data_IF_474694185683
#
_entry.id   IF_474694185683
#
_cell.length_a   1.000
_cell.length_b   1.000
_cell.length_c   1.000
_cell.angle_alpha   90.00
_cell.angle_beta   90.00
_cell.angle_gamma   90.00
#
_symmetry.space_group_name_H-M   'P 1'
#
loop_
_entity.id
_entity.type
_entity.pdbx_description
1 polymer ?
#
# COMPACT_ATOMS: atom_id res chain seq x y z
N UNK A 1 -6.82 5.70 -15.31
CA UNK A 1 -5.98 4.56 -14.96
C UNK A 1 -4.33 4.52 -15.15
N UNK A 2 -3.88 4.05 -14.56
CA UNK A 2 -2.28 4.24 -15.30
C UNK A 2 -1.25 3.11 -14.64
N UNK A 3 -0.65 2.17 -15.38
CA UNK A 3 0.17 1.15 -14.69
C UNK A 3 1.47 1.67 -14.76
N UNK A 4 2.57 2.14 -13.75
CA UNK A 4 3.50 2.15 -13.07
C UNK A 4 4.50 1.20 -12.96
N UNK A 5 6.05 1.47 -14.00
CA UNK A 5 6.85 0.41 -13.73
C UNK A 5 8.25 1.13 -13.23
N UNK A 6 9.21 0.65 -12.16
CA UNK A 6 10.06 1.12 -11.91
C UNK A 6 11.27 0.38 -11.44
N UNK A 7 12.59 0.74 -11.69
CA UNK A 7 13.63 -0.21 -11.79
C UNK A 7 14.53 0.80 -11.23
N UNK A 8 15.15 -0.03 -9.80
CA UNK A 8 15.79 0.45 -8.62
C UNK A 8 17.08 -0.12 -9.00
N UNK A 9 18.42 0.27 -8.53
CA UNK A 9 19.70 0.22 -8.67
C UNK A 9 20.22 0.24 -7.30
N UNK A 10 20.82 -0.62 -6.40
CA UNK A 10 21.06 -0.28 -5.01
C UNK A 10 22.99 -0.47 -5.16
N UNK A 11 23.56 0.65 -5.33
CA UNK A 11 25.55 0.57 -5.29
C UNK A 11 25.23 -0.01 -4.30
N UNK A 12 26.74 -0.62 -4.25
CA UNK A 12 27.48 -1.64 -2.87
C UNK A 12 27.52 0.05 -2.06
N UNK A 13 27.59 -0.81 -0.28
CA UNK A 13 27.26 0.11 0.23
C UNK A 13 26.79 1.63 -0.11
N UNK A 14 25.43 2.01 -0.64
CA UNK A 14 24.72 2.67 -0.32
C UNK A 14 23.56 2.20 -0.05
N UNK A 15 23.26 3.41 1.18
CA UNK A 15 21.77 3.77 1.79
C UNK A 15 20.72 3.69 0.81
N UNK A 16 20.84 4.45 -0.01
CA UNK A 16 20.10 4.68 -1.33
C UNK A 16 20.05 4.12 -2.51
N UNK A 17 18.99 3.96 -2.86
CA UNK A 17 18.88 3.44 -4.45
C UNK A 17 19.07 4.53 -5.18
N UNK A 18 19.63 3.95 -6.98
CA UNK A 18 19.65 5.48 -8.09
C UNK A 18 18.23 4.66 -8.76
N UNK A 19 17.33 5.49 -9.30
CA UNK A 19 16.50 5.36 -10.19
C UNK A 19 17.33 5.35 -11.48
N UNK A 20 16.99 3.71 -12.08
CA UNK A 20 17.31 3.60 -13.65
C UNK A 20 16.34 3.87 -14.45
N UNK A 21 15.13 3.40 -13.98
CA UNK A 21 14.02 4.30 -14.77
C UNK A 21 12.63 4.07 -13.86
N UNK A 22 11.57 4.83 -14.51
CA UNK A 22 10.25 4.74 -13.81
C UNK A 22 9.26 5.47 -15.40
N UNK A 23 8.76 4.40 -16.05
CA UNK A 23 7.98 4.24 -16.81
C UNK A 23 6.12 4.62 -16.37
N UNK A 24 5.20 4.76 -17.11
CA UNK A 24 3.92 5.21 -16.50
C UNK A 24 3.24 4.77 -18.06
N UNK A 25 1.96 3.79 -17.79
CA UNK A 25 1.29 3.25 -19.37
C UNK A 25 0.12 3.66 -18.94
N UNK A 26 -0.59 4.06 -20.19
CA UNK A 26 -2.12 3.91 -19.79
C UNK A 26 -2.23 2.17 -19.53
N UNK A 27 -3.09 2.10 -18.23
CA UNK A 27 -3.69 0.85 -17.62
C UNK A 27 -5.59 0.43 -18.83
N UNK A 28 -5.34 -0.56 -18.99
CA UNK A 28 -7.28 -0.99 -20.03
C UNK A 28 -7.22 -3.03 -18.61
N UNK A 29 -8.53 -2.99 -18.73
CA UNK A 29 -8.93 -3.79 -18.20
C UNK A 29 -8.74 -4.18 -16.51
N UNK A 30 -8.50 -3.26 -16.00
CA UNK A 30 -8.98 -2.94 -15.25
C UNK A 30 -9.90 -1.94 -13.90
N UNK A 31 -11.08 -2.95 -13.02
CA UNK A 31 -11.90 -1.69 -12.56
C UNK A 31 -11.92 -1.45 -10.77
N UNK A 32 -12.04 -1.04 -10.48
CA UNK A 32 -11.47 -0.38 -9.08
C UNK A 32 -10.91 -1.18 -8.49
N UNK A 33 -9.77 -1.51 -8.71
CA UNK A 33 -8.84 -2.48 -8.50
C UNK A 33 -8.39 -4.28 -8.96
N UNK A 34 -9.98 -4.55 -9.85
CA UNK A 34 -10.15 -6.15 -10.37
C UNK A 34 -10.18 -5.47 -11.92
N UNK A 35 -9.44 -7.06 -12.49
CA UNK A 35 -9.07 -7.33 -13.49
C UNK A 35 -10.47 -7.36 -14.16
N UNK A 36 -11.30 -6.94 -14.47
CA UNK A 36 -12.23 -6.82 -15.32
C UNK A 36 -12.04 -7.48 -16.80
N UNK A 37 -11.24 -7.20 -17.60
CA UNK A 37 -10.50 -7.80 -18.84
C UNK A 37 -9.18 -8.64 -18.94
N UNK A 38 -8.73 -9.77 -18.55
CA UNK A 38 -7.72 -10.04 -18.68
C UNK A 38 -6.70 -10.18 -19.87
N UNK A 39 -6.87 -10.07 -21.03
CA UNK A 39 -6.25 -9.74 -22.14
C UNK A 39 -5.63 -8.31 -22.49
N UNK A 40 -6.99 -7.05 -21.66
CA UNK A 40 -6.30 -5.47 -21.67
C UNK A 40 -5.35 -5.61 -20.67
N UNK A 41 -5.67 -6.23 -19.53
CA UNK A 41 -4.86 -6.16 -18.26
C UNK A 41 -3.63 -6.90 -18.81
N UNK A 42 -2.98 -8.11 -19.36
CA UNK A 42 -2.06 -8.64 -20.04
C UNK A 42 -1.11 -7.66 -20.48
N UNK A 43 -1.69 -7.10 -22.00
CA UNK A 43 -1.46 -6.01 -22.84
C UNK A 43 -0.65 -4.63 -21.79
N UNK A 44 -1.37 -4.30 -21.18
CA UNK A 44 -1.10 -3.37 -20.17
C UNK A 44 0.21 -3.56 -19.68
N UNK A 45 0.22 -4.75 -18.76
CA UNK A 45 1.38 -5.07 -17.93
C UNK A 45 2.39 -5.61 -18.63
N UNK A 46 2.24 -6.29 -19.69
CA UNK A 46 3.38 -5.88 -21.06
C UNK A 46 4.09 -5.16 -21.87
N UNK A 47 3.31 -4.12 -22.09
CA UNK A 47 3.50 -2.82 -22.50
C UNK A 47 4.40 -2.27 -21.40
N UNK A 48 4.43 -1.86 -20.69
CA UNK A 48 4.91 -1.05 -19.15
C UNK A 48 6.16 -1.58 -18.42
N UNK A 49 6.21 -3.18 -19.04
CA UNK A 49 7.49 -3.98 -18.90
C UNK A 49 8.06 -4.03 -19.89
N UNK A 50 7.66 -3.69 -21.33
CA UNK A 50 8.70 -3.82 -22.36
C UNK A 50 8.97 -2.10 -22.39
N UNK A 51 8.27 -1.27 -22.35
CA UNK A 51 8.71 0.47 -22.05
C UNK A 51 10.10 0.37 -21.23
N UNK A 52 10.44 -0.14 -19.78
CA UNK A 52 10.79 -0.09 -18.54
C UNK A 52 11.93 -1.15 -19.52
N UNK A 53 11.84 -2.10 -19.42
CA UNK A 53 13.40 -2.99 -20.28
C UNK A 53 14.06 -1.56 -21.28
N UNK A 54 13.25 -1.26 -22.37
CA UNK A 54 13.78 -0.68 -23.33
C UNK A 54 14.82 0.83 -23.06
N UNK A 55 14.01 1.34 -21.93
CA UNK A 55 14.87 2.43 -21.02
C UNK A 55 15.67 2.46 -20.03
N UNK A 56 15.60 0.95 -19.61
CA UNK A 56 16.71 0.70 -18.15
C UNK A 56 17.84 -0.37 -19.50
N UNK A 57 17.79 -0.88 -20.04
CA UNK A 57 18.24 -1.74 -21.04
C UNK A 57 18.80 -3.12 -20.07
N UNK A 58 17.95 -3.26 -19.26
CA UNK A 58 17.49 -4.67 -18.36
C UNK A 58 16.38 -5.34 -18.72
N UNK A 59 16.60 -6.43 -18.77
CA UNK A 59 15.47 -7.88 -19.06
C UNK A 59 14.45 -8.08 -17.42
N UNK A 60 13.52 -7.75 -17.52
CA UNK A 60 12.60 -7.72 -16.63
C UNK A 60 12.21 -9.21 -16.57
N UNK A 61 12.52 -10.05 -15.84
CA UNK A 61 12.13 -11.24 -15.84
C UNK A 61 11.27 -11.36 -14.31
N UNK A 62 11.13 -10.80 -13.42
CA UNK A 62 10.47 -10.68 -11.88
C UNK A 62 10.30 -9.38 -11.43
N UNK A 63 9.22 -9.60 -10.74
CA UNK A 63 8.57 -8.18 -10.65
C UNK A 63 8.05 -8.12 -9.19
N UNK A 64 7.47 -7.06 -8.30
CA UNK A 64 6.63 -7.13 -7.36
C UNK A 64 5.84 -6.19 -7.49
N UNK A 65 4.41 -6.88 -7.35
CA UNK A 65 3.06 -6.07 -7.50
C UNK A 65 2.44 -5.68 -6.47
N UNK A 66 1.77 -4.10 -6.78
CA UNK A 66 0.81 -4.02 -5.61
C UNK A 66 -0.36 -4.60 -6.23
N UNK A 67 -1.25 -4.38 -4.84
CA UNK A 67 -2.60 -4.66 -5.20
C UNK A 67 -3.62 -3.98 -4.48
N UNK A 68 -4.72 -3.39 -4.67
CA UNK A 68 -5.59 -2.51 -4.78
C UNK A 68 -6.96 -2.74 -5.07
N UNK A 69 -8.00 -2.19 -4.53
CA UNK A 69 -9.47 -2.64 -4.89
C UNK A 69 -10.42 -3.00 -3.43
N UNK A 70 -11.71 -2.68 -3.55
CA UNK A 70 -12.85 -3.29 -2.19
C UNK A 70 -12.49 -4.71 -1.98
N UNK A 71 -11.87 -5.16 -2.58
CA UNK A 71 -11.40 -7.07 -1.64
C UNK A 71 -10.87 -6.84 -0.86
N UNK A 72 -10.13 -5.96 -0.64
CA UNK A 72 -9.22 -5.76 0.36
C UNK A 72 -9.71 -5.61 1.59
N UNK A 73 -9.28 -6.72 3.06
CA UNK A 73 -10.12 -6.37 3.99
C UNK A 73 -8.87 -6.49 5.19
N UNK A 74 -8.92 -5.34 6.11
CA UNK A 74 -7.96 -5.91 7.45
C UNK A 74 -8.90 -6.63 8.29
N UNK A 75 -8.39 -7.86 9.17
CA UNK A 75 -8.56 -9.07 9.93
C UNK A 75 -7.67 -8.61 11.51
N UNK A 76 -8.28 -8.98 12.14
CA UNK A 76 -7.67 -8.51 13.59
C UNK A 76 -7.90 -10.44 13.74
N UNK A 77 -6.54 -11.40 14.33
CA UNK A 77 -6.63 -12.54 15.30
C UNK A 77 -5.72 -12.43 15.90
N UNK A 78 -5.98 -13.88 16.86
CA UNK A 78 -5.02 -13.87 18.28
C UNK A 78 -4.00 -15.16 17.81
N UNK A 79 -2.77 -15.50 18.12
CA UNK A 79 -2.41 -16.33 18.56
C UNK A 79 -1.73 -16.66 19.51
N UNK A 80 -0.47 -17.98 20.17
CA UNK A 80 -0.12 -18.29 21.31
C UNK A 80 0.75 -19.67 21.05
N UNK A 81 2.10 -19.30 21.89
CA UNK A 81 2.83 -20.59 21.60
C UNK A 81 3.01 -20.79 23.20
N UNK A 82 3.24 -22.06 23.76
CA UNK A 82 4.22 -22.10 24.90
C UNK A 82 5.17 -22.10 24.51
N UNK A 83 6.54 -21.74 25.50
CA UNK A 83 7.53 -21.59 25.21
C UNK A 83 8.42 -22.80 25.10
N UNK A 84 9.36 -23.47 24.17
CA UNK A 84 9.95 -24.43 23.76
C UNK A 84 11.32 -24.73 24.61
N UNK A 85 11.58 -23.48 24.90
CA UNK A 85 12.87 -23.90 25.79
C UNK A 85 12.87 -24.26 27.26
N UNK A 86 13.90 -25.21 27.66
CA UNK A 86 13.58 -25.76 29.07
C UNK A 86 14.41 -24.29 30.42
N UNK A 87 14.50 -23.33 29.73
CA UNK A 87 15.02 -21.99 30.32
C UNK A 87 13.51 -21.02 30.30
N UNK A 88 12.52 -21.68 29.36
CA UNK A 88 11.94 -20.55 29.31
C UNK A 88 12.13 -19.50 28.21
N UNK A 89 13.27 -19.11 27.91
CA UNK A 89 13.82 -17.72 26.89
C UNK A 89 12.68 -18.12 25.05
N UNK A 90 12.39 -17.24 24.93
CA UNK A 90 11.46 -16.99 24.23
C UNK A 90 12.13 -17.33 22.62
N UNK A 91 12.16 -18.04 21.85
CA UNK A 91 12.66 -18.36 20.54
C UNK A 91 12.17 -17.48 19.11
N UNK A 92 12.91 -17.85 18.28
CA UNK A 92 12.21 -17.45 16.72
C UNK A 92 10.90 -18.46 16.83
N UNK A 93 11.50 -19.59 17.07
CA UNK A 93 10.42 -20.47 16.74
C UNK A 93 9.12 -20.48 17.26
N UNK A 94 9.21 -20.07 18.95
CA UNK A 94 8.04 -19.80 19.28
C UNK A 94 7.02 -18.30 19.09
N UNK A 95 7.71 -17.38 18.55
CA UNK A 95 7.44 -15.94 17.77
C UNK A 95 6.61 -16.56 16.19
N UNK A 96 7.23 -17.50 15.46
CA UNK A 96 6.90 -17.99 14.32
C UNK A 96 5.53 -18.95 14.16
N UNK A 97 5.39 -19.88 15.52
CA UNK A 97 4.34 -20.66 16.13
C UNK A 97 3.38 -19.57 16.58
N UNK A 98 3.40 -18.79 17.30
CA UNK A 98 2.06 -18.05 17.75
C UNK A 98 1.61 -17.17 16.34
N UNK A 99 2.79 -16.58 15.93
CA UNK A 99 2.14 -15.83 14.21
C UNK A 99 1.34 -17.01 13.76
N UNK A 100 1.68 -18.27 13.27
CA UNK A 100 1.29 -19.08 12.16
C UNK A 100 -0.16 -19.15 12.72
N UNK A 101 -0.31 -19.42 14.14
CA UNK A 101 -1.65 -19.78 15.04
C UNK A 101 -2.32 -19.01 14.80
N UNK A 102 -2.43 -17.18 14.82
CA UNK A 102 -2.91 -16.37 14.37
C UNK A 102 -3.15 -16.43 13.18
N UNK A 103 -2.52 -16.60 12.04
CA UNK A 103 -2.87 -16.56 10.81
C UNK A 103 -4.13 -17.37 10.64
N UNK A 104 -4.29 -18.70 11.04
CA UNK A 104 -4.90 -19.97 11.26
C UNK A 104 -6.11 -20.16 11.75
N UNK A 105 -6.26 -19.25 12.77
CA UNK A 105 -7.43 -18.31 13.26
C UNK A 105 -8.39 -17.49 12.56
N UNK A 106 -7.85 -17.10 11.45
CA UNK A 106 -8.89 -15.89 10.82
C UNK A 106 -9.58 -17.19 9.57
N UNK A 107 -10.63 -17.17 9.60
CA UNK A 107 -11.51 -17.93 8.63
C UNK A 107 -11.96 -16.98 7.55
N UNK A 108 -10.75 -17.58 6.81
CA UNK A 108 -10.35 -17.35 5.15
C UNK A 108 -11.43 -17.42 4.29
N UNK A 109 -12.10 -18.48 4.07
CA UNK A 109 -13.51 -18.89 3.26
C UNK A 109 -12.75 -19.17 2.00
N UNK A 110 -13.21 -17.94 0.79
CA UNK A 110 -12.52 -17.90 -0.12
C UNK A 110 -11.89 -16.39 -0.74
N UNK A 111 -10.92 -16.42 0.69
CA UNK A 111 -10.04 -15.01 0.94
C UNK A 111 -8.19 -16.12 0.69
N UNK A 112 -7.75 -14.79 0.49
CA UNK A 112 -6.20 -15.02 0.92
C UNK A 112 -5.84 -13.98 1.87
N UNK A 113 -4.66 -14.48 2.51
CA UNK A 113 -3.60 -13.27 3.15
C UNK A 113 -3.10 -13.31 2.23
N UNK A 114 -2.19 -11.58 2.42
CA UNK A 114 -1.68 -10.81 1.57
C UNK A 114 -0.12 -10.39 1.96
N UNK A 115 -1.14 -9.79 3.62
CA UNK A 115 -0.35 -9.30 4.21
C UNK A 115 -0.68 -9.63 5.63
N UNK A 116 0.52 -9.64 6.74
CA UNK A 116 0.36 -9.56 7.90
C UNK A 116 1.47 -8.98 8.74
N UNK A 117 1.06 -8.51 10.02
CA UNK A 117 1.77 -7.59 10.87
C UNK A 117 1.14 -7.74 12.56
N UNK A 118 2.10 -8.24 13.26
CA UNK A 118 1.93 -7.96 14.90
C UNK A 118 1.57 -6.75 15.03
N UNK A 119 0.46 -6.49 15.67
CA UNK A 119 -0.31 -5.47 16.49
C UNK A 119 0.49 -5.46 18.13
N UNK A 120 0.31 -6.31 18.72
CA UNK A 120 0.99 -6.25 20.26
C UNK A 120 1.00 -7.50 20.53
N UNK A 121 2.17 -8.26 21.55
CA UNK A 121 2.92 -9.14 22.07
C UNK A 121 2.31 -8.92 23.69
N UNK A 122 2.17 -10.63 24.09
CA UNK A 122 2.23 -10.54 25.74
C UNK A 122 2.73 -12.04 25.85
N UNK A 123 3.21 -11.81 27.32
CA UNK A 123 4.50 -12.68 27.79
C UNK A 123 3.79 -13.23 29.32
N UNK A 124 2.47 -13.82 29.23
CA UNK A 124 2.36 -14.59 30.24
C UNK A 124 1.21 -13.67 31.07
N UNK A 125 0.86 -13.54 29.77
CA UNK A 125 -0.81 -12.07 30.21
C UNK A 125 -0.15 -10.43 30.26
N UNK A 126 1.29 -10.33 30.47
CA UNK A 126 1.97 -8.91 30.68
C UNK A 126 2.40 -8.57 28.81
N UNK A 127 1.69 -6.99 28.70
CA UNK A 127 2.22 -6.55 27.39
C UNK A 127 3.46 -6.37 27.52
N UNK A 128 4.21 -6.60 25.92
CA UNK A 128 5.62 -6.33 26.14
C UNK A 128 5.63 -5.58 24.83
N UNK A 129 6.37 -4.54 25.29
CA UNK A 129 7.00 -3.65 24.34
C UNK A 129 8.00 -4.10 23.41
N UNK A 130 7.71 -3.99 22.23
CA UNK A 130 8.89 -4.74 21.04
C UNK A 130 8.90 -6.06 20.54
N UNK A 131 9.78 -6.66 20.49
CA UNK A 131 9.96 -7.75 19.95
C UNK A 131 10.26 -8.72 21.53
N UNK A 132 9.78 -9.98 21.55
CA UNK A 132 9.82 -10.69 22.74
C UNK A 132 10.75 -11.96 22.87
N UNK A 133 11.94 -12.26 21.20
CA UNK A 133 12.49 -12.47 21.36
C UNK A 133 13.89 -12.41 22.26
N UNK A 134 14.68 -13.59 23.04
CA UNK A 134 15.40 -13.50 24.32
C UNK A 134 14.58 -13.35 25.90
N UNK A 135 13.66 -13.00 25.77
CA UNK A 135 12.52 -12.68 26.92
C UNK A 135 12.16 -14.11 27.66
N UNK A 136 12.02 -13.78 29.08
CA UNK A 136 11.59 -15.26 29.84
C UNK A 136 10.13 -15.49 29.56
N UNK A 137 9.44 -16.55 29.87
CA UNK A 137 8.19 -16.94 30.46
C UNK A 137 7.62 -17.96 29.97
N UNK A 138 6.34 -18.36 29.58
CA UNK A 138 5.74 -19.94 29.86
C UNK A 138 5.29 -19.25 28.83
N UNK A 139 4.11 -18.35 28.42
CA UNK A 139 3.22 -18.56 27.16
C UNK A 139 3.04 -17.43 26.69
N UNK A 140 3.72 -17.77 25.10
CA UNK A 140 3.63 -15.85 24.38
C UNK A 140 2.19 -16.06 23.25
N UNK A 141 1.78 -14.48 24.17
CA UNK A 141 0.69 -14.68 23.09
C UNK A 141 0.93 -13.15 21.84
N UNK A 142 0.26 -13.21 20.80
CA UNK A 142 0.22 -12.40 20.06
C UNK A 142 -0.74 -12.05 19.24
N UNK A 143 -1.34 -10.66 18.72
CA UNK A 143 -2.40 -9.91 18.34
C UNK A 143 -1.66 -9.44 16.65
N UNK A 144 -2.44 -10.11 15.42
CA UNK A 144 -2.18 -9.47 14.07
C UNK A 144 -3.28 -9.10 13.71
N UNK A 145 -2.82 -8.25 12.80
CA UNK A 145 -3.42 -7.58 11.82
C UNK A 145 -3.24 -8.20 10.46
N UNK A 146 -4.07 -8.86 9.46
CA UNK A 146 -4.03 -9.35 8.70
C UNK A 146 -4.71 -9.13 7.56
N UNK A 147 -4.28 -8.39 6.05
CA UNK A 147 -4.98 -7.64 4.75
C UNK A 147 -5.58 -9.09 4.14
N UNK A 148 -6.52 -9.77 4.08
CA UNK A 148 -6.62 -10.55 3.47
C UNK A 148 -7.37 -10.13 1.60
N UNK A 149 -7.47 -10.27 0.56
CA UNK A 149 -7.83 -10.88 -0.34
C UNK A 149 -9.60 -11.07 -1.11
N UNK A 150 -9.80 -11.14 -1.60
CA UNK A 150 -10.37 -12.78 -2.12
C UNK A 150 -9.34 -13.10 -2.93
N UNK A 151 -9.96 -14.78 -3.28
CA UNK A 151 -9.01 -15.46 -4.04
C UNK A 151 -8.61 -15.39 -5.38
N UNK A 152 -10.12 -14.94 -5.85
CA UNK A 152 -9.84 -15.27 -7.52
C UNK A 152 -9.05 -13.77 -8.07
N UNK A 153 -9.70 -12.55 -6.80
CA UNK A 153 -8.70 -11.35 -6.95
C UNK A 153 -7.25 -11.00 -7.36
N UNK A 154 -6.89 -12.27 -6.35
CA UNK A 154 -5.26 -12.39 -6.98
C UNK A 154 -4.73 -13.61 -7.63
N UNK A 155 -5.51 -14.39 -7.79
CA UNK A 155 -4.93 -15.40 -8.65
C UNK A 155 -5.47 -14.57 -10.00
N UNK A 156 -6.22 -13.81 -11.01
CA UNK A 156 -6.06 -13.21 -11.98
C UNK A 156 -5.11 -12.36 -11.99
N UNK A 157 -4.58 -11.51 -10.87
CA UNK A 157 -3.53 -10.85 -10.77
C UNK A 157 -2.29 -11.61 -11.30
N UNK A 158 -1.92 -12.34 -10.86
CA UNK A 158 -0.99 -13.55 -10.92
C UNK A 158 -1.19 -14.08 -12.11
N UNK A 159 -2.29 -14.31 -12.85
CA UNK A 159 -2.50 -14.98 -14.35
C UNK A 159 -2.14 -14.25 -15.53
N UNK A 160 -2.50 -12.64 -15.49
CA UNK A 160 -2.09 -11.84 -16.36
C UNK A 160 -0.95 -11.30 -15.87
N UNK A 161 -0.19 -11.49 -15.07
CA UNK A 161 1.48 -10.83 -15.27
C UNK A 161 2.38 -12.11 -15.79
N UNK A 162 2.05 -13.30 -15.56
CA UNK A 162 1.95 -14.63 -15.85
C UNK A 162 2.16 -14.39 -17.64
N UNK A 163 0.63 -14.43 -17.93
CA UNK A 163 0.91 -14.06 -19.18
C UNK A 163 1.49 -13.21 -20.16
N UNK A 164 2.20 -12.02 -19.13
CA UNK A 164 2.69 -11.07 -19.58
C UNK A 164 3.88 -11.12 -19.64
N UNK A 165 4.66 -12.36 -19.11
CA UNK A 165 6.07 -12.63 -19.04
C UNK A 165 6.36 -12.55 -17.65
N UNK A 166 6.44 -11.86 -16.92
CA UNK A 166 6.56 -11.59 -15.77
C UNK A 166 6.62 -12.75 -14.28
N UNK A 167 7.44 -13.06 -13.55
CA UNK A 167 7.31 -13.97 -12.06
C UNK A 167 6.61 -12.81 -11.34
N UNK A 168 5.78 -13.04 -10.46
CA UNK A 168 5.19 -12.54 -9.19
C UNK A 168 6.40 -12.83 -8.11
N UNK A 169 7.17 -11.81 -8.03
CA UNK A 169 8.05 -12.28 -6.80
C UNK A 169 6.98 -12.00 -5.53
N UNK A 170 5.95 -11.08 -5.07
CA UNK A 170 5.48 -10.54 -4.10
C UNK A 170 4.45 -9.91 -4.22
N UNK A 171 3.06 -9.87 -3.79
CA UNK A 171 1.89 -8.73 -3.61
C UNK A 171 1.80 -8.24 -2.67
N UNK A 172 1.72 -6.66 -2.91
CA UNK A 172 1.72 -6.15 -1.46
C UNK A 172 0.25 -4.82 -1.56
N UNK A 173 -0.34 -4.59 -0.82
CA UNK A 173 -1.56 -3.70 -0.20
C UNK A 173 -0.59 -2.02 -1.03
N UNK A 174 -1.07 -1.93 -1.49
CA UNK A 174 -0.32 -0.74 -2.23
C UNK A 174 -0.42 0.91 -1.26
N UNK A 175 -1.56 1.26 -0.49
CA UNK A 175 -1.28 2.00 0.74
C UNK A 175 -0.12 1.17 1.59
N UNK A 176 0.34 -0.10 2.26
CA UNK A 176 1.43 -0.66 2.58
C UNK A 176 3.17 0.08 2.17
N UNK A 177 3.07 -0.63 1.03
CA UNK A 177 3.77 -0.31 -0.41
C UNK A 177 4.12 1.50 -0.35
N UNK A 178 2.95 2.17 -0.28
CA UNK A 178 2.96 3.60 -0.55
C UNK A 178 3.99 4.58 0.75
N UNK A 179 3.52 3.36 1.55
CA UNK A 179 4.39 3.59 3.14
C UNK A 179 5.24 4.02 3.42
N UNK A 180 6.17 3.25 2.50
CA UNK A 180 7.39 3.11 2.71
C UNK A 180 8.59 4.02 2.10
N UNK A 181 7.79 4.92 1.45
CA UNK A 181 8.40 5.95 0.89
C UNK A 181 7.81 7.18 1.95
N UNK A 182 6.68 7.42 2.01
CA UNK A 182 5.70 8.47 2.35
C UNK A 182 5.78 9.04 3.78
N UNK A 183 6.04 7.70 4.46
CA UNK A 183 5.95 7.77 5.92
C UNK A 183 7.63 7.62 6.70
N UNK A 184 7.97 8.46 7.50
CA UNK A 184 9.12 8.08 8.31
C UNK A 184 8.96 7.00 9.97
N UNK A 185 9.81 6.70 10.37
CA UNK A 185 9.87 5.32 11.55
C UNK A 185 9.17 6.67 12.60
N UNK A 186 9.71 7.81 13.21
CA UNK A 186 8.85 8.92 13.56
C UNK A 186 7.67 8.81 13.62
N UNK A 187 7.33 8.84 12.49
CA UNK A 187 5.43 9.11 12.50
C UNK A 187 5.17 8.00 12.29
N UNK A 188 5.63 7.13 12.06
CA UNK A 188 4.98 5.44 12.38
C UNK A 188 4.72 5.57 13.93
N UNK A 189 5.90 5.54 14.68
CA UNK A 189 5.71 5.22 16.18
C UNK A 189 4.73 5.84 16.86
N UNK A 190 5.10 7.54 16.05
CA UNK A 190 3.88 8.53 17.35
C UNK A 190 2.45 8.49 16.79
N UNK A 191 2.14 7.51 15.62
CA UNK A 191 0.76 7.49 15.21
C UNK A 191 0.66 8.66 13.93
N UNK A 192 0.47 7.79 12.53
CA UNK A 192 0.31 9.02 11.65
C UNK A 192 -0.79 7.64 10.20
N UNK A 193 -1.63 7.97 9.85
CA UNK A 193 -2.30 7.90 8.38
C UNK A 193 -1.83 8.40 7.36
N UNK A 194 -1.49 7.30 6.19
CA UNK A 194 -1.04 7.25 5.09
C UNK A 194 -2.80 6.69 4.67
N UNK A 195 -3.22 7.95 3.25
CA UNK A 195 -3.97 8.21 2.05
C UNK A 195 -3.76 8.04 1.15
N UNK A 196 -4.34 7.29 0.40
CA UNK A 196 -3.81 6.96 -1.31
C UNK A 196 -4.85 6.89 -2.03
N UNK A 197 -5.08 8.31 -2.34
CA UNK A 197 -6.09 9.08 -3.60
C UNK A 197 -5.65 8.23 -4.89
N UNK A 198 -6.32 7.00 -4.90
CA UNK A 198 -6.36 6.48 -6.69
C UNK A 198 -7.12 6.91 -7.48
N UNK A 199 -7.35 6.23 -8.53
CA UNK A 199 -8.40 6.60 -9.63
C UNK A 199 -9.79 5.92 -9.45
N UNK A 200 -9.88 5.12 -8.81
CA UNK A 200 -11.09 4.85 -8.92
C UNK A 200 -11.56 3.95 -7.23
N UNK A 201 -10.50 4.33 -6.39
CA UNK A 201 -10.08 3.39 -4.91
C UNK A 201 -9.34 4.94 -4.26
N UNK A 202 -10.08 4.25 -2.89
CA UNK A 202 -8.54 5.25 -2.10
C UNK A 202 -8.62 4.32 -1.08
N UNK A 203 -7.22 4.02 -0.67
CA UNK A 203 -6.97 3.12 0.53
C UNK A 203 -6.56 3.68 1.40
N UNK A 204 -6.46 3.31 2.71
CA UNK A 204 -5.81 3.96 4.30
C UNK A 204 -5.12 2.67 4.45
N UNK A 205 -3.94 3.54 5.20
CA UNK A 205 -2.97 2.78 6.12
C UNK A 205 -2.60 3.29 7.53
N UNK A 206 -2.39 2.37 8.75
CA UNK A 206 -2.45 3.52 9.65
C UNK A 206 -1.87 3.05 10.62
N UNK A 207 -0.61 3.74 11.22
CA UNK A 207 0.15 2.96 12.02
C UNK A 207 0.72 3.51 13.53
N UNK A 208 0.71 3.09 14.66
CA UNK A 208 1.14 3.43 15.62
C UNK A 208 2.15 2.53 16.39
N UNK A 209 2.87 3.25 17.43
CA UNK A 209 4.61 2.20 17.96
C UNK A 209 4.62 1.59 17.00
N UNK A 210 5.12 2.00 15.44
CA UNK A 210 5.93 1.15 14.59
C UNK A 210 5.08 0.43 13.62
N UNK A 211 4.23 0.11 14.41
CA UNK A 211 3.33 -1.24 13.60
C UNK A 211 1.91 -1.23 12.98
N UNK A 212 1.07 -1.34 12.13
CA UNK A 212 -0.05 -1.22 10.83
C UNK A 212 -1.28 -1.58 12.03
N UNK A 213 -1.87 -0.63 12.46
CA UNK A 213 -3.29 -0.74 13.59
C UNK A 213 -3.77 -1.06 12.51
N UNK A 214 -4.43 -0.57 11.67
CA UNK A 214 -5.76 -0.59 11.01
C UNK A 214 -5.39 0.07 9.20
N UNK A 215 -6.83 -0.39 8.47
CA UNK A 215 -6.48 -1.08 6.83
C UNK A 215 -8.00 -0.58 6.72
N UNK A 216 -8.02 0.02 5.35
CA UNK A 216 -9.42 0.09 4.72
C UNK A 216 -8.99 0.65 3.45
N UNK A 217 -10.06 0.04 2.20
CA UNK A 217 -10.46 0.50 1.15
C UNK A 217 -11.52 0.79 0.85
N UNK A 218 -11.51 2.13 -0.11
CA UNK A 218 -12.87 2.72 -0.17
C UNK A 218 -13.21 2.77 -1.63
N UNK A 219 -14.68 2.27 -2.18
CA UNK A 219 -14.95 2.48 -3.72
C UNK A 219 -15.27 3.81 -3.57
N UNK A 220 -14.22 4.56 -4.25
CA UNK A 220 -13.99 5.90 -4.49
C UNK A 220 -12.64 6.75 -4.58
N UNK A 221 -12.92 7.31 -5.96
CA UNK A 221 -11.52 7.97 -6.56
C UNK A 221 -11.05 9.26 -6.86
N UNK A 222 -10.50 9.70 -7.34
CA UNK A 222 -10.37 10.84 -8.19
C UNK A 222 -11.41 11.05 -9.71
N UNK A 223 -11.54 9.82 -10.24
CA UNK A 223 -12.74 10.04 -11.16
C UNK A 223 -13.56 10.00 -11.15
N UNK A 224 -14.23 9.92 -9.77
CA UNK A 224 -15.41 10.36 -9.58
C UNK A 224 -15.85 12.30 -9.39
N UNK A 225 -14.47 12.55 -9.31
CA UNK A 225 -14.35 13.69 -9.06
C UNK A 225 -14.75 14.25 -10.82
N UNK A 226 -13.90 13.87 -11.56
CA UNK A 226 -14.16 13.86 -13.12
C UNK A 226 -15.75 13.52 -13.54
N UNK A 227 -16.11 13.19 -13.35
CA UNK A 227 -17.48 12.55 -13.43
C UNK A 227 -18.71 13.30 -12.81
N UNK A 228 -18.49 14.30 -11.74
CA UNK A 228 -19.24 15.24 -11.22
C UNK A 228 -18.48 16.50 -12.20
N UNK A 229 -17.77 16.70 -12.23
CA UNK A 229 -17.51 17.78 -13.36
C UNK A 229 -17.88 17.68 -14.93
N UNK A 230 -17.88 16.55 -15.25
CA UNK A 230 -18.59 16.19 -16.32
C UNK A 230 -20.28 16.56 -16.29
N UNK A 231 -20.58 15.86 -15.24
CA UNK A 231 -22.60 16.11 -15.40
C UNK A 231 -22.80 17.22 -14.99
N UNK A 232 -21.92 18.34 -13.89
CA UNK A 232 -21.74 19.53 -14.06
C UNK A 232 -21.85 20.91 -14.41
N UNK A 233 -20.98 20.51 -15.71
CA UNK A 233 -20.98 21.18 -16.86
C UNK A 233 -21.57 20.67 -17.93
N UNK A 234 -21.92 19.15 -18.23
CA UNK A 234 -22.59 18.54 -19.24
C UNK A 234 -21.38 18.70 -20.57
N UNK A 235 -20.28 18.20 -19.80
CA UNK A 235 -18.93 18.04 -20.96
C UNK A 235 -19.12 16.50 -21.39
N UNK A 236 -17.23 16.25 -21.94
CA UNK A 236 -16.67 14.86 -22.04
C UNK A 236 -15.79 15.21 -20.74
N UNK A 237 -16.02 13.47 -20.44
CA UNK A 237 -14.89 13.19 -19.63
C UNK A 237 -13.40 13.37 -19.43
N UNK A 238 -12.63 13.72 -20.84
CA UNK A 238 -11.85 13.95 -21.70
C UNK A 238 -11.60 15.71 -21.13
N UNK A 239 -12.96 16.29 -21.25
CA UNK A 239 -12.85 17.97 -20.90
C UNK A 239 -12.83 17.90 -19.60
N UNK A 240 -13.48 17.23 -18.78
CA UNK A 240 -13.39 17.19 -17.07
C UNK A 240 -12.43 17.10 -16.46
N UNK A 241 -11.84 16.41 -17.51
CA UNK A 241 -9.98 15.44 -16.81
C UNK A 241 -9.32 16.51 -16.86
N UNK A 242 -9.40 17.30 -17.96
CA UNK A 242 -7.92 18.86 -18.29
C UNK A 242 -8.44 19.49 -17.09
N UNK A 243 -10.12 20.12 -17.30
CA UNK A 243 -10.56 21.00 -16.54
C UNK A 243 -10.05 20.55 -14.57
N UNK A 244 -10.27 19.15 -14.26
CA UNK A 244 -9.47 18.65 -13.11
C UNK A 244 -8.03 19.16 -12.47
N UNK A 245 -7.30 18.80 -14.03
CA UNK A 245 -5.98 18.65 -14.01
C UNK A 245 -5.37 19.70 -14.07
N UNK A 246 -6.12 20.92 -14.48
CA UNK A 246 -5.73 22.23 -14.74
C UNK A 246 -4.66 22.34 -16.11
N UNK A 247 -5.14 21.14 -16.81
CA UNK A 247 -4.41 21.37 -18.09
C UNK A 247 -4.84 22.24 -19.09
N UNK A 248 -6.21 22.44 -19.13
CA UNK A 248 -7.22 23.38 -19.69
C UNK A 248 -7.04 24.85 -19.24
N UNK A 249 -6.69 25.72 -19.10
CA UNK A 249 -6.90 27.17 -18.69
C UNK A 249 -8.55 27.25 -18.65
N UNK A 250 -8.96 27.34 -17.28
CA UNK A 250 -10.63 27.56 -17.55
C UNK A 250 -10.90 28.54 -17.85
N UNK A 251 -10.87 29.20 -18.80
CA UNK A 251 -11.55 30.65 -19.14
C UNK A 251 -12.84 30.61 -19.56
N UNK A 252 -13.05 29.37 -20.10
CA UNK A 252 -14.84 29.17 -20.31
C UNK A 252 -15.87 28.49 -19.02
N UNK A 253 -14.60 28.15 -18.03
CA UNK A 253 -15.79 27.76 -16.57
C UNK A 253 -15.59 28.61 -15.26
N UNK A 254 -16.46 28.63 -14.65
CA UNK A 254 -16.17 30.15 -12.46
C UNK A 254 -15.51 28.68 -12.71
N UNK A 255 -13.84 29.31 -12.15
CA UNK A 255 -13.28 28.33 -11.21
C UNK A 255 -13.62 28.05 -9.84
N UNK A 256 -14.96 28.90 -9.60
CA UNK A 256 -15.30 28.60 -8.24
C UNK A 256 -16.18 27.61 -8.37
N UNK A 257 -17.00 27.17 -9.42
CA UNK A 257 -18.10 26.06 -9.64
C UNK A 257 -17.37 24.86 -9.22
N UNK A 258 -16.01 24.83 -10.43
CA UNK A 258 -15.28 23.44 -10.57
C UNK A 258 -14.52 23.04 -8.78
N UNK A 259 -14.29 24.02 -8.11
CA UNK A 259 -13.80 24.00 -7.06
C UNK A 259 -14.72 23.60 -5.68
N UNK A 260 -16.10 24.02 -6.00
CA UNK A 260 -17.34 23.51 -5.27
C UNK A 260 -17.70 22.13 -5.27
N UNK A 261 -17.78 21.75 -6.77
CA UNK A 261 -17.36 20.46 -7.17
C UNK A 261 -16.21 19.55 -6.97
N UNK A 262 -15.35 19.73 -6.80
CA UNK A 262 -14.09 18.73 -6.28
C UNK A 262 -14.43 18.90 -4.90
N UNK A 263 -14.75 20.21 -3.83
CA UNK A 263 -14.87 20.07 -2.89
C UNK A 263 -15.83 19.25 -2.38
N UNK A 264 -16.81 19.02 -2.61
CA UNK A 264 -17.99 18.14 -2.35
C UNK A 264 -17.38 16.75 -2.27
N UNK A 265 -16.74 16.30 -3.60
CA UNK A 265 -16.37 14.83 -3.42
C UNK A 265 -15.23 14.53 -2.64
N UNK A 266 -14.19 15.58 -2.10
CA UNK A 266 -13.17 15.34 -1.31
C UNK A 266 -13.81 15.12 -0.08
N UNK A 267 -14.87 15.73 0.67
CA UNK A 267 -15.91 15.58 1.58
C UNK A 267 -15.77 14.35 1.75
N UNK A 268 -16.87 13.55 0.91
CA UNK A 268 -17.36 12.25 0.80
C UNK A 268 -16.25 11.77 1.35
N UNK A 269 -14.94 11.69 0.54
CA UNK A 269 -14.14 10.88 1.09
C UNK A 269 -13.84 11.08 2.33
N UNK A 270 -12.96 12.16 2.96
CA UNK A 270 -12.66 12.26 4.23
C UNK A 270 -13.79 11.78 4.83
N UNK A 271 -15.15 11.93 4.99
CA UNK A 271 -16.19 11.39 5.31
C UNK A 271 -16.18 9.87 5.81
N UNK A 272 -15.47 9.47 4.67
CA UNK A 272 -15.79 7.93 4.81
C UNK A 272 -14.38 7.55 5.66
N UNK A 273 -13.35 8.36 5.56
CA UNK A 273 -11.75 7.99 6.66
C UNK A 273 -12.00 8.26 7.78
N UNK A 274 -13.04 9.28 8.48
CA UNK A 274 -13.10 10.10 9.61
C UNK A 274 -14.08 8.86 10.31
N UNK A 275 -15.45 8.36 9.20
CA UNK A 275 -16.13 6.96 9.61
C UNK A 275 -15.28 5.73 9.71
N UNK A 276 -14.61 5.77 9.54
CA UNK A 276 -13.33 4.18 9.56
C UNK A 276 -12.48 4.62 11.06
N UNK A 277 -12.03 5.83 11.17
CA UNK A 277 -11.15 6.11 12.24
C UNK A 277 -12.32 6.45 13.77
N UNK A 278 -13.28 6.50 13.76
CA UNK A 278 -14.03 6.88 14.77
C UNK A 278 -14.57 5.23 14.76
N UNK A 279 -14.61 4.22 13.89
CA UNK A 279 -14.45 2.68 14.34
C UNK A 279 -13.80 1.88 14.74
N UNK A 280 -12.20 2.52 14.61
CA UNK A 280 -11.06 1.95 15.43
C UNK A 280 -10.83 2.94 16.62
N UNK A 281 -11.58 4.21 16.66
CA UNK A 281 -11.27 5.10 17.97
C UNK A 281 -10.32 5.94 17.84
N UNK A 282 -9.65 6.43 16.48
CA UNK A 282 -8.57 7.14 15.87
C UNK A 282 -8.63 8.30 15.85
N UNK A 283 -10.10 8.87 15.63
CA UNK A 283 -10.28 9.93 15.19
C UNK A 283 -10.12 11.05 15.49
N UNK A 284 -9.30 11.98 15.22
CA UNK A 284 -8.45 13.36 16.12
C UNK A 284 -7.23 12.59 17.21
N UNK A 285 -6.80 11.26 17.09
CA UNK A 285 -5.84 10.73 17.84
C UNK A 285 -4.39 10.21 17.07
N UNK A 286 -4.34 10.51 15.93
CA UNK A 286 -2.92 10.37 15.03
C UNK A 286 -1.70 11.75 15.22
N UNK A 287 -1.01 12.04 15.92
CA UNK A 287 -0.24 12.99 16.62
C UNK A 287 0.69 13.43 15.14
N UNK A 288 1.22 12.36 14.32
CA UNK A 288 1.99 12.78 13.10
C UNK A 288 0.84 12.83 12.11
N UNK A 289 -0.07 12.80 11.77
CA UNK A 289 -1.52 13.18 11.31
C UNK A 289 -1.65 12.31 9.96
N UNK A 290 -1.59 12.70 8.69
CA UNK A 290 -2.46 12.43 7.63
C UNK A 290 -1.36 12.50 6.65
N UNK A 291 -0.34 11.86 6.22
CA UNK A 291 -0.15 11.67 4.89
C UNK A 291 -0.66 11.20 3.60
N UNK A 292 -1.41 12.51 2.44
CA UNK A 292 -1.96 12.03 1.27
C UNK A 292 -1.20 11.92 0.03
N UNK A 293 -1.59 10.75 -0.28
CA UNK A 293 -0.67 10.31 -1.76
C UNK A 293 -1.76 9.68 -2.91
N UNK A 294 -1.02 9.49 -4.19
CA UNK A 294 -1.42 8.84 -5.36
C UNK A 294 -2.15 9.92 -6.00
N UNK A 295 -2.42 9.82 -7.40
CA UNK A 295 -3.00 10.90 -8.28
C UNK A 295 -3.78 11.64 -7.93
N UNK A 296 -4.90 11.23 -7.21
CA UNK A 296 -5.71 12.19 -6.60
C UNK A 296 -5.65 13.61 -5.68
N UNK A 297 -4.42 13.41 -5.13
CA UNK A 297 -3.88 14.10 -4.21
C UNK A 297 -3.31 15.54 -5.00
N UNK A 298 -2.96 15.80 -6.28
CA UNK A 298 -2.46 17.04 -6.76
C UNK A 298 -3.17 18.04 -6.56
N UNK A 299 -4.69 17.91 -6.54
CA UNK A 299 -5.61 19.55 -5.95
C UNK A 299 -5.14 20.28 -4.76
N UNK A 300 -5.36 21.66 -4.80
CA UNK A 300 -4.79 22.33 -3.96
C UNK A 300 -5.95 22.40 -2.82
N UNK A 301 -6.75 21.79 -2.95
CA UNK A 301 -8.09 22.16 -1.54
C UNK A 301 -7.70 20.77 -0.95
N UNK A 302 -7.21 20.06 -1.70
CA UNK A 302 -6.74 18.35 -0.47
C UNK A 302 -6.30 18.30 0.71
N UNK A 303 -5.37 19.22 1.29
CA UNK A 303 -4.43 18.85 2.63
C UNK A 303 -5.22 19.80 3.40
N UNK A 304 -5.72 21.03 2.55
CA UNK A 304 -6.83 22.13 4.00
C UNK A 304 -7.95 21.19 4.69
N UNK A 305 -8.82 20.73 3.34
CA UNK A 305 -9.80 19.87 3.51
C UNK A 305 -9.81 18.58 4.51
N UNK A 306 -8.89 17.77 4.11
CA UNK A 306 -8.10 16.86 5.22
C UNK A 306 -7.90 17.31 6.45
N UNK A 307 -7.25 18.50 6.81
CA UNK A 307 -7.42 18.87 7.93
C UNK A 307 -8.31 19.01 8.68
N UNK A 308 -9.39 19.92 8.13
CA UNK A 308 -10.65 20.45 8.35
C UNK A 308 -11.67 19.10 9.13
N UNK A 309 -11.77 18.55 8.31
CA UNK A 309 -12.42 17.33 8.28
C UNK A 309 -12.21 16.02 9.40
N UNK A 310 -10.86 15.79 9.10
CA UNK A 310 -10.40 14.72 9.96
C UNK A 310 -9.85 15.57 11.60
N UNK A 311 -9.50 16.61 11.13
CA UNK A 311 -9.14 17.22 12.63
C UNK A 311 -7.91 16.68 13.40
N UNK A 312 -6.64 16.58 12.21
CA UNK A 312 -5.56 16.40 12.08
C UNK A 312 -4.56 16.89 11.20
N UNK A 313 -2.73 17.29 11.46
CA UNK A 313 -2.21 18.02 10.56
C UNK A 313 -2.47 17.30 9.41
N UNK A 314 -2.47 17.97 8.07
CA UNK A 314 -2.65 17.01 6.97
C UNK A 314 -1.81 17.41 5.75
N UNK A 315 -0.91 16.53 5.03
CA UNK A 315 -0.08 16.95 4.29
C UNK A 315 0.03 16.31 2.99
N UNK A 316 0.34 16.44 1.72
CA UNK A 316 0.47 15.88 0.62
C UNK A 316 1.81 15.61 0.90
N UNK A 317 2.63 13.89 0.71
CA UNK A 317 3.41 13.22 0.29
C UNK A 317 4.37 14.33 -0.34
N UNK A 318 5.72 14.64 0.03
CA UNK A 318 5.85 15.44 -0.92
C UNK A 318 7.58 15.11 -1.58
N UNK A 319 8.10 15.44 -2.66
CA UNK A 319 9.20 15.11 -3.02
C UNK A 319 10.70 14.77 -2.38
N UNK A 320 10.20 15.66 -1.17
CA UNK A 320 11.94 15.58 -0.81
C UNK A 320 12.03 13.91 0.14
N UNK A 321 11.17 13.59 0.61
CA UNK A 321 11.15 11.87 0.84
C UNK A 321 12.17 11.35 -0.47
N UNK A 322 11.77 11.97 -1.15
CA UNK A 322 12.92 10.98 -2.42
C UNK A 322 14.28 11.64 -2.85
N UNK A 323 14.33 12.70 -2.57
CA UNK A 323 15.55 14.03 -2.61
C UNK A 323 16.61 13.17 -2.50
N UNK A 324 16.92 12.27 -1.53
CA UNK A 324 18.11 11.19 -1.69
C UNK A 324 17.90 10.34 -2.75
N UNK A 325 17.31 9.84 -3.40
CA UNK A 325 17.19 9.24 -4.56
C UNK A 325 17.78 9.74 -6.18
N UNK A 326 18.91 9.38 -6.32
CA UNK A 326 19.98 9.50 -7.59
C UNK A 326 18.88 9.14 -8.98
N UNK A 327 18.04 10.04 -9.68
CA UNK A 327 17.52 10.06 -11.11
C UNK A 327 16.30 10.74 -10.68
N UNK A 328 15.14 10.63 -12.03
CA UNK A 328 13.81 11.41 -12.18
C UNK A 328 12.94 11.37 -11.00
N UNK A 329 12.66 11.95 -9.89
CA UNK A 329 12.15 11.78 -8.85
C UNK A 329 10.78 12.03 -9.67
N UNK A 330 9.57 11.47 -9.75
CA UNK A 330 8.06 12.08 -9.63
C UNK A 330 7.71 12.33 -8.62
N UNK A 331 6.33 13.04 -8.66
CA UNK A 331 5.16 13.39 -7.77
C UNK A 331 4.80 11.64 -7.02
N UNK A 332 4.06 12.44 -5.85
CA UNK A 332 3.22 11.65 -4.87
C UNK A 332 2.42 10.11 -5.73
N UNK A 333 2.35 10.59 -6.62
CA UNK A 333 1.41 9.24 -7.42
C UNK A 333 2.48 7.85 -7.60
N UNK A 334 3.72 8.24 -7.45
CA UNK A 334 4.48 6.85 -7.89
C UNK A 334 5.03 6.37 -6.60
N UNK A 335 4.80 6.73 -5.65
CA UNK A 335 5.16 6.18 -4.28
C UNK A 335 4.80 5.20 -4.24
N UNK A 336 3.86 4.54 -4.65
CA UNK A 336 3.65 3.13 -4.20
C UNK A 336 4.49 1.80 -5.50
N UNK A 337 4.89 2.51 -6.15
CA UNK A 337 5.95 1.53 -7.18
C UNK A 337 7.31 1.70 -6.84
N UNK A 338 7.49 3.17 -6.36
CA UNK A 338 8.81 3.24 -5.55
C UNK A 338 9.15 2.74 -4.08
N UNK A 339 8.10 2.22 -3.52
CA UNK A 339 7.82 1.69 -2.40
C UNK A 339 7.89 0.09 -2.84
N UNK A 340 7.06 -0.61 -3.24
CA UNK A 340 7.53 -2.05 -4.01
C UNK A 340 8.44 -2.51 -4.52
N UNK A 341 9.88 -1.23 -5.42
CA UNK A 341 11.01 -1.12 -5.29
C UNK A 341 11.49 -1.24 -4.48
N UNK A 342 11.71 -0.43 -2.97
CA UNK A 342 12.41 -0.71 -1.97
C UNK A 342 11.98 -1.96 -1.65
N UNK A 343 11.84 -2.17 -0.83
CA UNK A 343 10.48 -3.76 -0.14
C UNK A 343 11.40 -5.22 -1.12
N UNK A 344 11.61 -4.87 -2.58
CA UNK A 344 12.48 -5.61 -3.21
C UNK A 344 14.02 -5.74 -3.08
N UNK A 345 14.86 -5.05 -2.36
CA UNK A 345 15.83 -4.95 -1.91
C UNK A 345 15.44 -6.30 -0.56
N UNK A 346 15.12 -6.11 0.22
CA UNK A 346 15.23 -6.76 1.18
C UNK A 346 14.72 -8.75 1.17
N UNK A 347 14.03 -8.61 -0.51
CA UNK A 347 13.95 -10.08 -0.76
C UNK A 347 14.52 -10.37 -1.87
N UNK A 348 15.49 -9.66 -1.87
CA UNK A 348 16.65 -10.15 -3.05
C UNK A 348 17.90 -10.73 -2.08
N UNK A 349 18.36 -10.26 -1.03
CA UNK A 349 19.56 -10.89 -0.17
C UNK A 349 19.40 -12.18 0.36
N UNK A 350 18.06 -12.90 0.30
CA UNK A 350 18.43 -13.98 0.62
C UNK A 350 18.96 -15.12 -0.11
N UNK A 351 19.93 -16.03 0.53
CA UNK A 351 20.86 -17.12 0.01
C UNK A 351 19.52 -18.28 -0.95
N UNK A 352 20.02 -18.57 -1.84
CA UNK A 352 19.68 -19.09 -3.33
C UNK A 352 19.97 -20.47 -2.46
N UNK A 353 18.68 -20.89 -1.77
CA UNK A 353 18.22 -22.30 -1.68
C UNK A 353 17.70 -23.02 -3.01
N UNK A 354 18.35 -23.72 -3.09
CA UNK A 354 17.83 -24.95 -4.50
C UNK A 354 16.89 -25.93 -4.29
N UNK A 355 16.04 -25.38 -4.45
CA UNK A 355 14.51 -26.34 -4.66
C UNK A 355 13.22 -26.15 -4.74
N UNK A 356 12.45 -26.72 -5.83
CA UNK A 356 10.78 -26.67 -5.50
C UNK A 356 10.25 -26.06 -5.23
N UNK A 357 9.39 -25.67 -6.10
CA UNK A 357 7.73 -25.05 -6.16
C UNK A 357 7.72 -24.43 -5.10
N UNK A 358 7.64 -23.28 -5.67
CA UNK A 358 7.25 -22.05 -4.82
C UNK A 358 5.28 -21.86 -4.67
N UNK A 359 5.09 -22.42 -3.26
CA UNK A 359 3.80 -22.47 -3.04
C UNK A 359 3.99 -21.11 -2.35
N UNK A 360 3.20 -19.78 -2.25
CA UNK A 360 2.76 -18.56 -2.00
C UNK A 360 2.94 -18.56 -0.51
N UNK A 361 3.16 -19.41 0.45
CA UNK A 361 3.59 -19.70 1.65
C UNK A 361 5.09 -19.21 2.08
N UNK A 362 5.97 -19.31 1.12
CA UNK A 362 7.46 -19.13 1.21
C UNK A 362 8.01 -17.78 1.35
N UNK A 363 7.18 -16.91 0.34
CA UNK A 363 7.50 -15.82 -0.19
C UNK A 363 6.75 -14.82 1.40
N UNK A 364 6.16 -15.23 2.43
CA UNK A 364 5.29 -14.83 3.72
C UNK A 364 6.27 -14.18 4.86
N UNK A 365 7.41 -15.40 4.86
CA UNK A 365 8.36 -15.48 5.66
C UNK A 365 9.42 -14.62 5.76
N UNK A 366 9.68 -14.32 5.18
CA UNK A 366 10.69 -12.92 4.92
C UNK A 366 10.20 -11.30 5.18
N UNK A 367 8.75 -11.10 4.82
CA UNK A 367 8.89 -9.90 4.88
C UNK A 367 7.95 -9.46 6.31
N UNK A 368 7.95 -11.02 7.53
CA UNK A 368 8.00 -11.03 8.85
C UNK A 368 9.19 -9.87 9.63
N UNK A 369 9.96 -10.34 9.39
CA UNK A 369 11.38 -9.64 9.61
C UNK A 369 11.53 -8.29 9.61
N UNK A 370 10.99 -8.00 9.11
CA UNK A 370 11.23 -6.29 8.50
C UNK A 370 10.30 -5.30 9.65
N UNK A 371 9.16 -5.50 10.21
CA UNK A 371 8.48 -5.35 10.92
C UNK A 371 8.41 -5.73 11.97
N UNK A 372 9.22 -6.20 12.96
CA UNK A 372 9.22 -6.39 13.95
C UNK A 372 10.52 -5.62 14.89
N UNK A 373 10.35 -4.49 15.11
CA UNK A 373 11.43 -3.69 15.72
C UNK A 373 12.15 -4.15 16.43
#
# INVERSE_FOLDING_TARGET
>A
MVTRTVVLSWPKDASTPDVITSVATPTKGVRHGYIVNLPDAVSSIRRSVELAEKESGITIKRAIFSIGGTSLSAENSNGSAIISKSDGEVSNFDIKTALTQAEEAIELKNRKIIFSSPVSWKLDGKDVPGKPEGMHGVKLEVKILSITCLAQHLDDLLSAAAEAGVEVVDVVPSSVAASEIALTDRQRAVGVMLVNIGAETVSIAIFENGVLIGFSVFPIGSTDITNDIALGFRITLEEAESIKTGSIMATSYPKRKVDDIIEARLSDIFELIDGYLKKIKRSGLLPAGVVITGGGAGHALVEGLAKDMLRLPSRVGAQELLSNMKGPVRDSSWFVSYGLAILGKENGESPRGKGGGGSAKGIFKEFLRQFLP
#
